data_IF_327514338783
#
_entry.id   IF_327514338783
#
_cell.length_a   1.000
_cell.length_b   1.000
_cell.length_c   1.000
_cell.angle_alpha   90.00
_cell.angle_beta   90.00
_cell.angle_gamma   90.00
#
_symmetry.space_group_name_H-M   'P 1'
#
loop_
_entity.id
_entity.type
_entity.pdbx_description
1 polymer ?
#
# COMPACT_ATOMS: atom_id res chain seq x y z
N UNK A 1 -0.23 21.60 -14.14
CA UNK A 1 0.64 21.16 -14.37
C UNK A 1 1.15 20.32 -13.46
N UNK A 2 1.36 20.80 -12.21
CA UNK A 2 1.82 20.56 -11.68
C UNK A 2 1.52 19.31 -10.84
N UNK A 3 -0.11 19.58 -10.81
CA UNK A 3 -0.85 18.93 -10.58
C UNK A 3 -0.77 17.43 -11.41
N UNK A 4 -0.35 17.31 -12.02
CA UNK A 4 -1.01 15.99 -13.24
C UNK A 4 0.75 15.69 -12.54
N UNK A 5 1.96 16.08 -12.17
CA UNK A 5 3.08 15.68 -12.17
C UNK A 5 3.07 14.77 -10.67
N UNK A 6 2.24 15.88 -10.03
CA UNK A 6 2.05 15.61 -8.61
C UNK A 6 1.48 13.92 -8.79
N UNK A 7 0.44 13.74 -9.30
CA UNK A 7 -0.33 12.50 -9.69
C UNK A 7 0.98 11.59 -9.89
N UNK A 8 1.66 11.94 -10.93
CA UNK A 8 2.48 10.84 -11.16
C UNK A 8 3.13 10.68 -10.11
N UNK A 9 3.79 10.98 -9.22
CA UNK A 9 4.63 11.19 -8.61
C UNK A 9 3.53 10.02 -7.47
N UNK A 10 2.37 10.58 -7.03
CA UNK A 10 1.53 9.44 -5.78
C UNK A 10 1.58 8.36 -6.65
N UNK A 11 1.68 8.10 -7.74
CA UNK A 11 1.32 6.80 -8.34
C UNK A 11 2.42 5.70 -7.74
N UNK A 12 1.58 4.76 -7.35
CA UNK A 12 2.31 3.60 -6.56
C UNK A 12 2.16 2.12 -6.71
N UNK A 13 2.65 1.14 -7.11
CA UNK A 13 2.40 -0.04 -7.92
C UNK A 13 1.40 -1.08 -7.18
N UNK A 14 1.02 -0.03 -5.94
CA UNK A 14 0.06 -0.91 -5.33
C UNK A 14 0.08 -0.10 -3.63
N UNK A 15 -1.11 -0.70 -3.15
CA UNK A 15 -1.71 -0.10 -1.66
C UNK A 15 -0.92 -0.52 -0.68
N UNK A 16 -0.26 -1.41 -0.61
CA UNK A 16 1.47 -2.26 0.11
C UNK A 16 1.97 -1.01 0.17
N UNK A 17 2.67 -0.47 -1.07
CA UNK A 17 3.53 0.84 -1.31
C UNK A 17 2.91 1.95 -0.74
N UNK A 18 1.94 1.91 -0.93
CA UNK A 18 0.94 3.61 -0.78
C UNK A 18 0.82 3.54 1.39
N UNK A 19 0.56 2.06 1.88
CA UNK A 19 0.76 2.26 2.85
C UNK A 19 1.89 2.74 3.58
N UNK A 20 3.17 2.22 3.23
CA UNK A 20 4.19 2.11 3.93
C UNK A 20 4.56 3.77 3.57
N UNK A 21 4.29 4.13 2.40
CA UNK A 21 4.71 5.65 2.41
C UNK A 21 4.10 6.48 3.53
N UNK A 22 3.03 5.98 3.39
CA UNK A 22 2.00 6.70 4.42
C UNK A 22 3.51 6.60 5.82
N UNK A 23 3.45 5.55 6.59
CA UNK A 23 3.78 5.27 7.65
C UNK A 23 5.12 5.81 7.56
N UNK A 24 5.91 5.89 6.36
CA UNK A 24 7.23 6.13 6.65
C UNK A 24 7.19 7.79 7.19
N UNK A 25 6.36 8.58 6.31
CA UNK A 25 5.92 10.29 6.35
C UNK A 25 6.11 10.19 7.48
N UNK A 26 5.32 9.78 8.48
CA UNK A 26 4.74 9.81 9.94
C UNK A 26 6.36 9.42 10.94
N UNK A 27 7.21 8.47 10.19
CA UNK A 27 8.09 7.92 10.92
C UNK A 27 7.44 6.84 12.35
N UNK A 28 6.72 6.46 11.66
CA UNK A 28 5.84 5.57 12.85
C UNK A 28 6.81 3.72 12.17
N UNK A 29 6.12 3.13 13.16
CA UNK A 29 6.56 2.02 12.88
C UNK A 29 5.13 0.81 12.63
N UNK A 30 5.72 -0.61 12.14
CA UNK A 30 4.49 -1.32 10.82
C UNK A 30 4.12 -1.94 12.42
N UNK A 31 2.63 -1.76 12.78
CA UNK A 31 1.81 -2.27 13.56
C UNK A 31 0.78 -1.59 13.61
N UNK A 32 -0.44 -2.71 14.08
CA UNK A 32 -1.77 -2.52 13.90
C UNK A 32 -2.07 -1.29 14.38
N UNK A 33 -1.54 -0.85 15.64
CA UNK A 33 -2.08 0.90 15.70
C UNK A 33 -2.05 1.76 14.79
N UNK A 34 -0.83 1.68 14.59
CA UNK A 34 -0.26 2.83 13.79
C UNK A 34 -0.88 2.46 12.37
N UNK A 35 -1.76 1.22 11.71
CA UNK A 35 -2.35 1.31 10.37
C UNK A 35 -3.85 1.87 11.17
N UNK A 36 -3.97 1.70 11.94
CA UNK A 36 -4.90 2.59 12.45
C UNK A 36 -4.93 4.03 12.02
N UNK A 37 -4.03 4.28 12.74
CA UNK A 37 -4.04 6.03 12.52
C UNK A 37 -3.63 6.27 10.89
N UNK A 38 -3.40 5.33 9.79
CA UNK A 38 -2.99 6.13 8.72
C UNK A 38 -4.02 6.21 7.86
N UNK A 39 -5.24 4.91 8.20
CA UNK A 39 -6.25 4.80 7.77
C UNK A 39 -6.63 6.20 6.81
N UNK A 40 -7.34 7.03 7.67
CA UNK A 40 -7.53 8.02 7.16
C UNK A 40 -7.24 9.00 6.07
N UNK A 41 -5.41 9.17 6.29
CA UNK A 41 -5.03 9.06 5.17
C UNK A 41 -5.04 8.20 3.77
N UNK A 42 -4.91 7.07 4.17
CA UNK A 42 -5.35 6.32 2.63
C UNK A 42 -6.63 6.11 1.97
N UNK A 43 -7.62 6.63 3.02
CA UNK A 43 -9.12 6.89 2.36
C UNK A 43 -8.71 7.96 1.48
N UNK A 44 -8.31 8.94 2.19
CA UNK A 44 -8.35 10.41 1.14
C UNK A 44 -7.27 10.42 0.10
N UNK A 45 -5.98 9.38 0.18
CA UNK A 45 -5.37 9.45 -1.11
C UNK A 45 -6.50 8.97 -1.80
N UNK A 46 -7.31 7.57 -1.44
CA UNK A 46 -8.38 6.55 -2.60
C UNK A 46 -8.90 8.07 -3.19
N UNK A 47 -9.52 8.88 -2.68
CA UNK A 47 -10.94 9.67 -3.79
C UNK A 47 -9.70 10.88 -4.32
N UNK A 48 -8.92 10.74 -3.96
CA UNK A 48 -8.12 11.90 -4.88
C UNK A 48 -7.40 11.03 -6.32
N UNK A 49 -7.25 9.88 -6.05
CA UNK A 49 -6.32 9.83 -7.60
C UNK A 49 -6.72 8.92 -7.94
N UNK A 50 -6.71 8.93 -9.42
CA UNK A 50 -7.50 8.67 -10.37
C UNK A 50 -6.95 7.58 -11.05
N UNK A 51 -7.73 6.52 -11.08
CA UNK A 51 -7.07 4.86 -10.74
C UNK A 51 -8.22 4.73 -12.11
N UNK A 52 -7.61 4.27 -13.06
CA UNK A 52 -8.84 3.69 -14.47
C UNK A 52 -8.60 2.49 -14.31
N UNK A 53 -7.80 1.83 -14.09
CA UNK A 53 -7.47 0.39 -14.06
C UNK A 53 -8.91 -0.50 -12.99
N UNK A 54 -9.54 -0.88 -13.31
CA UNK A 54 -10.27 -1.61 -12.14
C UNK A 54 -9.75 -2.35 -11.62
N UNK A 55 -8.48 -3.59 -11.80
CA UNK A 55 -8.23 -4.44 -11.06
C UNK A 55 -7.28 -3.96 -10.03
N UNK A 56 -6.55 -2.40 -10.51
CA UNK A 56 -5.83 -1.80 -9.70
C UNK A 56 -6.51 -1.01 -8.37
N UNK A 57 -7.74 -0.90 -8.92
CA UNK A 57 -8.85 -0.24 -8.24
C UNK A 57 -9.39 -1.02 -6.69
N UNK A 58 -9.40 -2.65 -7.30
CA UNK A 58 -9.89 -3.38 -6.71
C UNK A 58 -8.63 -3.65 -5.26
N UNK A 59 -7.59 -3.86 -5.85
CA UNK A 59 -6.70 -4.10 -5.07
C UNK A 59 -6.55 -2.78 -3.91
N UNK A 60 -6.79 -2.06 -3.96
CA UNK A 60 -6.69 -0.83 -3.22
C UNK A 60 -8.34 -0.86 -2.16
N UNK A 61 -9.71 -1.13 -2.69
CA UNK A 61 -10.53 -1.03 -2.02
C UNK A 61 -10.39 -2.26 -0.85
N UNK A 62 -9.66 -3.57 -1.29
CA UNK A 62 -9.66 -4.39 -0.39
C UNK A 62 -8.61 -4.18 0.58
N UNK A 63 -7.92 -3.56 0.57
CA UNK A 63 -6.76 -3.10 1.92
C UNK A 63 -7.49 -2.00 2.93
N UNK A 64 -8.40 -1.06 1.78
CA UNK A 64 -9.32 0.25 2.87
C UNK A 64 -9.68 -1.08 3.77
N UNK A 65 -10.74 -2.02 2.97
CA UNK A 65 -11.11 -2.69 3.71
C UNK A 65 -10.66 -3.24 5.32
N UNK A 66 -9.82 -3.68 5.27
CA UNK A 66 -8.42 -4.60 6.21
C UNK A 66 -8.70 -3.34 7.13
N UNK A 67 -8.01 -1.96 6.58
CA UNK A 67 -7.86 -0.91 7.47
C UNK A 67 -9.01 -0.63 7.76
N UNK A 68 -10.16 -0.47 7.94
CA UNK A 68 -11.10 0.15 8.55
C UNK A 68 -11.51 -1.07 9.77
N UNK A 69 -11.34 -2.25 9.29
CA UNK A 69 -11.39 -3.38 10.44
C UNK A 69 -10.78 -3.68 11.53
N UNK A 70 -9.41 -2.96 10.57
CA UNK A 70 -8.29 -2.38 12.42
C UNK A 70 -8.38 -1.68 13.15
N UNK A 71 -9.02 -0.35 12.06
CA UNK A 71 -9.50 0.74 13.34
C UNK A 71 -10.72 0.10 13.72
N UNK A 72 -11.71 -0.37 13.62
CA UNK A 72 -12.94 -0.80 14.44
C UNK A 72 -12.12 -1.34 15.54
N UNK A 73 -11.42 -2.78 15.27
CA UNK A 73 -11.10 -2.93 16.43
C UNK A 73 -10.04 -2.64 17.50
N UNK A 74 -9.35 -1.42 17.25
CA UNK A 74 -8.73 -0.54 18.01
C UNK A 74 -9.54 0.09 18.74
N UNK A 75 -10.58 1.11 18.13
CA UNK A 75 -11.48 1.65 18.53
C UNK A 75 -12.61 1.22 19.29
N UNK A 76 -13.34 0.28 18.82
CA UNK A 76 -14.11 -0.04 19.72
C UNK A 76 -13.97 -1.70 20.82
N UNK A 77 -14.08 -1.43 21.98
CA UNK A 77 -13.34 -2.55 22.80
C UNK A 77 -14.67 -3.71 22.17
N UNK A 78 -15.76 -3.77 22.46
CA UNK A 78 -16.55 -5.02 21.87
C UNK A 78 -16.49 -5.63 20.77
N UNK A 79 -15.65 -5.17 20.00
CA UNK A 79 -15.38 -5.30 18.57
C UNK A 79 -14.83 -6.33 18.27
N UNK A 80 -15.48 -8.04 17.69
CA UNK A 80 -14.70 -9.01 17.47
C UNK A 80 -14.56 -9.09 16.50
N UNK A 81 -13.40 -9.55 15.85
CA UNK A 81 -13.16 -10.02 14.34
C UNK A 81 -13.13 -11.62 14.00
N UNK A 82 -13.38 -12.26 13.13
CA UNK A 82 -13.64 -13.45 12.83
C UNK A 82 -11.66 -14.27 12.94
N UNK A 83 -11.62 -15.44 12.63
CA UNK A 83 -10.35 -15.75 13.46
C UNK A 83 -10.05 -15.35 11.71
N UNK A 84 -10.78 -15.46 10.72
CA UNK A 84 -10.13 -15.37 9.19
C UNK A 84 -10.12 -13.95 9.46
N UNK A 85 -10.66 -13.28 9.80
CA UNK A 85 -10.59 -11.35 9.59
C UNK A 85 -9.30 -10.84 10.60
N UNK A 86 -8.98 -12.06 11.52
CA UNK A 86 -7.37 -11.67 12.01
C UNK A 86 -6.17 -11.78 11.56
N UNK A 87 -6.85 -13.21 10.85
CA UNK A 87 -5.60 -13.65 9.53
C UNK A 87 -5.42 -12.88 8.34
N UNK A 88 -6.27 -12.36 8.45
CA UNK A 88 -6.26 -11.09 6.98
C UNK A 88 -5.47 -9.80 7.69
N UNK A 89 -5.79 -9.13 8.73
CA UNK A 89 -4.93 -8.34 9.16
C UNK A 89 -3.52 -8.32 9.46
N UNK A 90 -3.34 -9.64 10.35
CA UNK A 90 -2.02 -10.20 10.33
C UNK A 90 -1.35 -10.29 9.13
N UNK A 91 -1.74 -11.22 7.96
CA UNK A 91 -0.98 -10.58 6.58
C UNK A 91 -0.87 -9.57 6.12
N UNK A 92 -1.80 -8.64 6.11
CA UNK A 92 -1.81 -7.25 5.88
C UNK A 92 -0.40 -6.60 6.38
N UNK A 93 0.08 -6.96 7.12
CA UNK A 93 0.73 -5.95 8.58
C UNK A 93 2.24 -6.82 8.55
N UNK A 94 2.09 -8.06 7.70
CA UNK A 94 3.21 -8.71 7.31
C UNK A 94 4.02 -8.50 5.98
N UNK A 95 2.77 -8.30 5.29
CA UNK A 95 3.36 -7.63 3.81
C UNK A 95 3.89 -6.37 3.93
N UNK A 96 3.33 -5.43 4.54
CA UNK A 96 3.90 -4.46 4.55
C UNK A 96 5.58 -4.47 5.32
N UNK A 97 5.26 -4.86 6.10
CA UNK A 97 7.28 -5.21 7.08
C UNK A 97 7.80 -6.16 5.90
N UNK A 98 6.93 -6.98 5.33
CA UNK A 98 8.07 -7.42 4.29
C UNK A 98 8.82 -6.32 3.03
N UNK A 99 7.67 -5.67 2.02
CA UNK A 99 8.07 -4.99 1.89
C UNK A 99 8.45 -3.97 1.86
N UNK A 100 9.30 -3.36 3.19
CA UNK A 100 9.51 -2.34 4.37
C UNK A 100 11.44 -2.73 3.78
N UNK A 101 11.29 -4.17 4.15
CA UNK A 101 12.51 -4.70 4.05
C UNK A 101 13.25 -4.97 2.87
N UNK A 102 12.50 -4.53 1.84
CA UNK A 102 13.01 -5.48 0.50
C UNK A 102 13.41 -4.25 -0.23
N UNK A 103 12.61 -3.01 0.39
CA UNK A 103 12.42 -1.41 -0.69
C UNK A 103 13.76 -1.49 -1.23
N UNK A 104 14.58 -0.96 -0.35
CA UNK A 104 16.20 -0.46 -0.69
C UNK A 104 16.76 -1.46 -2.14
N UNK A 105 15.85 -2.52 -1.48
CA UNK A 105 17.17 -3.65 -2.98
C UNK A 105 16.05 -3.53 -4.58
N UNK A 106 14.91 -3.35 -4.04
CA UNK A 106 14.24 -3.28 -5.59
C UNK A 106 14.60 -2.02 -5.99
N UNK A 107 14.77 -0.75 -5.39
CA UNK A 107 15.05 0.61 -5.68
C UNK A 107 16.06 0.47 -6.60
N UNK A 108 17.31 -0.35 -5.87
CA UNK A 108 18.74 -0.51 -6.69
C UNK A 108 18.48 -1.25 -7.79
N UNK A 109 17.75 -2.06 -7.75
CA UNK A 109 17.62 -3.00 -9.01
C UNK A 109 16.85 -1.94 -10.03
N UNK A 110 16.17 -1.24 -9.96
CA UNK A 110 15.26 -0.51 -10.59
C UNK A 110 16.17 0.57 -10.76
N UNK A 111 17.00 1.20 -10.39
CA UNK A 111 18.15 1.93 -10.93
C UNK A 111 19.21 1.84 -11.76
N UNK A 112 19.58 0.51 -11.14
CA UNK A 112 20.09 -0.21 -12.43
C UNK A 112 19.63 -0.58 -13.57
N UNK A 113 18.71 -0.87 -13.63
CA UNK A 113 17.97 -0.97 -15.06
C UNK A 113 17.74 0.20 -16.09
N UNK A 114 17.29 0.97 -15.01
CA UNK A 114 17.21 2.60 -16.36
C UNK A 114 18.22 2.55 -16.13
N UNK A 115 19.10 2.78 -15.71
CA UNK A 115 20.56 2.89 -16.43
C UNK A 115 20.99 2.38 -17.78
N UNK A 116 20.50 1.30 -17.85
CA UNK A 116 20.46 0.58 -18.61
C UNK A 116 19.08 0.62 -19.70
N UNK A 117 18.65 1.45 -19.68
CA UNK A 117 17.60 1.62 -20.81
C UNK A 117 16.05 0.47 -20.64
N UNK A 118 16.31 -0.14 -19.53
CA UNK A 118 15.66 -1.41 -19.10
C UNK A 118 13.59 -0.28 -18.33
N UNK A 119 12.71 -0.79 -18.76
CA UNK A 119 11.46 -0.02 -17.92
C UNK A 119 11.52 -1.47 -16.87
N UNK A 120 11.52 -1.39 -15.67
CA UNK A 120 11.86 -2.39 -14.99
C UNK A 120 10.75 -2.53 -14.37
N UNK A 121 9.86 -1.74 -14.24
CA UNK A 121 8.54 -1.41 -13.21
C UNK A 121 7.45 -2.08 -14.22
N UNK A 122 7.44 -1.70 -15.30
CA UNK A 122 6.59 -2.49 -16.24
C UNK A 122 6.77 -3.72 -16.69
N UNK A 123 8.10 -4.64 -16.93
CA UNK A 123 8.64 -5.94 -16.97
C UNK A 123 7.49 -6.18 -15.85
N UNK A 124 8.19 -6.12 -14.38
CA UNK A 124 8.13 -6.84 -13.27
C UNK A 124 6.80 -6.78 -13.30
N UNK A 125 6.15 -6.02 -13.33
CA UNK A 125 4.59 -5.88 -12.76
C UNK A 125 3.63 -6.13 -13.88
N UNK A 126 3.99 -5.75 -14.68
CA UNK A 126 2.80 -6.26 -16.21
C UNK A 126 2.43 -7.98 -16.11
N UNK A 127 3.81 -8.49 -16.30
CA UNK A 127 4.20 -9.74 -16.28
C UNK A 127 3.68 -10.56 -14.93
N UNK A 128 3.47 -10.31 -14.11
CA UNK A 128 2.73 -10.45 -12.74
C UNK A 128 1.38 -9.89 -12.65
N UNK A 129 0.56 -9.87 -13.29
CA UNK A 129 -0.77 -8.92 -13.12
C UNK A 129 -2.12 -10.23 -12.32
N UNK A 130 -0.97 -11.17 -12.80
CA UNK A 130 -1.98 -12.42 -12.38
C UNK A 130 -2.02 -12.41 -10.68
N UNK A 131 -1.11 -11.94 -9.93
CA UNK A 131 -1.06 -12.17 -8.49
C UNK A 131 -2.45 -10.91 -8.14
#
# INVERSE_FOLDING_TARGET
>A
MLEAYELKLEKFSGPIEKLLSLIEDKELEITELNLADVTADFLEYLKKVEIVEPRFLADFIVVASKLLLIKSKILLPNFKLTDEEEIEIKDLENRIIFYSNFKPAIENIKNLLEKKGVSFSRQLFSGRGSF
#
